data_IF_213408405750
#
_entry.id   IF_213408405750
#
_cell.length_a   1.000
_cell.length_b   1.000
_cell.length_c   1.000
_cell.angle_alpha   90.00
_cell.angle_beta   90.00
_cell.angle_gamma   90.00
#
_symmetry.space_group_name_H-M   'P 1'
#
loop_
_entity.id
_entity.type
_entity.pdbx_description
1 polymer ?
#
# COMPACT_ATOMS: atom_id res chain seq x y z
N UNK A 1 -1.23 38.76 -20.42
CA UNK A 1 -1.94 37.94 -19.10
C UNK A 1 -1.14 37.13 -18.81
N UNK A 2 -0.80 37.47 -17.29
CA UNK A 2 -0.21 36.22 -16.31
C UNK A 2 -1.29 35.78 -15.53
N UNK A 3 -0.78 34.26 -16.07
CA UNK A 3 -1.92 33.15 -14.86
C UNK A 3 -0.33 32.42 -13.99
N UNK A 4 -0.31 32.32 -12.71
CA UNK A 4 0.66 31.53 -12.48
C UNK A 4 -0.29 30.39 -11.83
N UNK A 5 0.36 29.08 -10.84
CA UNK A 5 -0.70 27.94 -10.90
C UNK A 5 -0.97 27.44 -9.35
N UNK A 6 -2.47 27.97 -9.27
CA UNK A 6 -3.10 27.20 -8.09
C UNK A 6 -2.31 26.23 -7.54
N UNK A 7 -1.33 26.36 -6.73
CA UNK A 7 -1.26 25.17 -5.27
C UNK A 7 -2.14 25.03 -4.54
N UNK A 8 -2.72 24.43 -4.73
CA UNK A 8 -3.94 24.20 -3.43
C UNK A 8 -2.86 24.43 -2.04
N UNK A 9 -3.05 25.04 -1.75
CA UNK A 9 -2.37 25.87 -0.06
C UNK A 9 -3.66 25.33 1.35
N UNK A 10 -2.93 24.31 1.98
CA UNK A 10 -3.11 24.24 2.96
C UNK A 10 -1.99 24.70 3.95
N UNK A 11 -2.57 26.34 4.29
CA UNK A 11 -1.75 26.95 5.18
C UNK A 11 -2.26 26.61 6.18
N UNK A 12 -0.85 26.47 7.53
CA UNK A 12 -1.19 26.45 8.83
C UNK A 12 -1.31 28.02 9.34
N UNK A 13 -2.17 27.77 10.61
CA UNK A 13 -1.72 29.21 11.18
C UNK A 13 -0.90 29.54 11.98
N UNK A 14 -0.09 30.95 11.55
CA UNK A 14 0.41 31.45 12.30
C UNK A 14 0.34 32.39 13.72
N UNK A 15 0.73 31.51 14.70
CA UNK A 15 1.15 32.25 15.62
C UNK A 15 0.66 33.43 16.57
N UNK A 16 -0.18 33.86 17.39
CA UNK A 16 -0.18 34.40 18.58
C UNK A 16 0.14 34.34 19.76
N UNK A 17 1.01 35.37 19.84
CA UNK A 17 2.00 35.55 21.11
C UNK A 17 1.07 35.99 22.14
N UNK A 18 1.03 35.19 23.61
CA UNK A 18 0.84 35.38 24.64
C UNK A 18 1.69 35.32 25.71
N UNK A 19 2.42 35.94 26.56
CA UNK A 19 3.09 36.11 27.70
C UNK A 19 2.65 35.14 28.88
N UNK A 20 4.05 34.49 29.09
CA UNK A 20 3.45 33.62 30.39
C UNK A 20 3.67 34.79 31.62
N UNK A 21 3.00 33.99 32.63
CA UNK A 21 3.44 34.26 34.02
C UNK A 21 3.71 32.43 34.60
N UNK A 22 4.59 32.42 35.18
CA UNK A 22 5.39 31.38 35.58
C UNK A 22 4.32 31.39 37.27
N UNK A 23 3.94 30.40 37.20
CA UNK A 23 3.54 30.01 38.90
C UNK A 23 4.12 28.14 38.99
N UNK A 24 4.41 27.55 39.80
CA UNK A 24 5.06 26.53 40.26
C UNK A 24 4.29 25.73 41.05
N UNK A 25 4.23 24.23 40.63
CA UNK A 25 4.18 23.57 41.96
C UNK A 25 3.25 21.39 41.05
N UNK A 26 3.89 20.95 41.94
CA UNK A 26 3.70 19.54 41.68
C UNK A 26 2.42 19.28 41.71
N UNK A 27 1.75 18.28 41.13
CA UNK A 27 0.52 16.88 41.40
C UNK A 27 1.13 15.99 40.77
N UNK A 28 1.46 15.16 41.69
CA UNK A 28 1.06 13.46 41.29
C UNK A 28 -0.62 13.25 41.03
N UNK A 29 -0.81 12.41 40.04
CA UNK A 29 -2.26 12.05 39.68
C UNK A 29 -2.05 11.39 38.59
N UNK A 30 -2.38 9.77 39.32
CA UNK A 30 -2.77 8.60 39.37
C UNK A 30 -3.49 8.52 37.30
N UNK A 31 -2.40 7.70 36.41
CA UNK A 31 -3.30 7.22 35.06
C UNK A 31 -3.84 5.98 35.58
N UNK A 32 -4.76 5.70 35.86
CA UNK A 32 -5.91 4.42 35.85
C UNK A 32 -7.10 4.73 34.45
N UNK A 33 -7.49 3.81 33.53
CA UNK A 33 -7.23 3.26 32.29
C UNK A 33 -9.01 3.68 32.05
N UNK A 34 -9.02 4.66 30.54
CA UNK A 34 -10.36 4.61 30.45
C UNK A 34 -10.57 3.46 29.19
N UNK A 35 -11.17 2.52 29.46
CA UNK A 35 -11.66 1.51 28.88
C UNK A 35 -12.95 0.62 29.27
N UNK A 36 -14.12 1.62 29.47
CA UNK A 36 -15.40 0.70 30.00
C UNK A 36 -16.63 1.68 29.25
N UNK A 37 -16.84 1.26 27.72
CA UNK A 37 -18.55 1.41 27.35
C UNK A 37 -18.37 1.03 25.82
N UNK A 38 -18.57 -0.01 25.21
CA UNK A 38 -19.58 -0.07 24.55
C UNK A 38 -19.69 -1.84 24.36
N UNK A 39 -20.44 -2.39 25.65
CA UNK A 39 -21.16 -3.71 25.20
C UNK A 39 -22.77 -3.43 26.49
N UNK A 40 -23.59 -3.07 25.65
CA UNK A 40 -24.96 -3.31 26.51
C UNK A 40 -25.50 -5.13 26.41
N UNK A 41 -25.05 -4.84 27.56
CA UNK A 41 -26.01 -6.14 28.23
C UNK A 41 -25.31 -7.49 28.86
N UNK A 42 -24.02 -7.46 29.48
CA UNK A 42 -23.21 -7.98 30.25
C UNK A 42 -24.04 -7.88 31.93
N UNK A 43 -24.62 -8.59 32.59
CA UNK A 43 -24.74 -8.09 34.19
C UNK A 43 -22.92 -8.84 34.85
N UNK A 44 -22.95 -7.74 35.76
CA UNK A 44 -22.19 -7.59 36.93
C UNK A 44 -21.74 -9.27 37.32
N UNK A 45 -20.57 -9.43 36.52
CA UNK A 45 -19.50 -10.44 36.68
C UNK A 45 -18.38 -9.63 37.40
N UNK A 46 -17.54 -9.68 38.69
CA UNK A 46 -16.41 -9.82 39.26
C UNK A 46 -15.27 -9.38 38.59
N UNK A 47 -14.93 -8.37 38.69
CA UNK A 47 -13.53 -7.88 38.16
C UNK A 47 -12.36 -8.09 38.59
N UNK A 48 -12.66 -9.65 38.79
CA UNK A 48 -11.22 -10.33 39.58
C UNK A 48 -11.05 -11.65 38.45
N UNK A 49 -11.85 -11.60 37.10
CA UNK A 49 -11.89 -12.64 35.62
C UNK A 49 -10.99 -11.85 34.42
N UNK A 50 -10.40 -10.71 34.56
CA UNK A 50 -9.66 -10.15 33.27
C UNK A 50 -8.77 -10.65 33.22
N UNK A 51 -7.43 -11.39 34.09
CA UNK A 51 -6.72 -11.62 33.68
C UNK A 51 -6.92 -13.65 32.72
N UNK A 52 -8.13 -13.71 33.45
CA UNK A 52 -8.18 -15.14 32.41
C UNK A 52 -8.88 -14.73 31.07
N UNK A 53 -9.48 -13.62 30.85
CA UNK A 53 -9.53 -13.18 29.61
C UNK A 53 -8.56 -13.06 28.65
N UNK A 54 -7.37 -12.64 29.62
CA UNK A 54 -6.31 -11.97 28.91
C UNK A 54 -5.27 -13.04 28.35
N UNK A 55 -5.14 -14.16 29.60
CA UNK A 55 -4.72 -15.43 29.26
C UNK A 55 -5.21 -16.21 28.48
N UNK A 56 -6.85 -16.30 28.45
CA UNK A 56 -7.43 -17.26 27.16
C UNK A 56 -7.00 -16.36 25.98
N UNK A 57 -7.20 -15.34 25.43
CA UNK A 57 -6.53 -14.47 24.52
C UNK A 57 -5.17 -14.70 24.09
N UNK A 58 -3.95 -14.66 25.04
CA UNK A 58 -2.75 -14.83 24.83
C UNK A 58 -2.62 -16.69 25.01
N UNK A 59 -3.59 -17.58 25.19
CA UNK A 59 -3.59 -18.70 24.86
C UNK A 59 -4.05 -19.08 23.70
N UNK A 60 -5.01 -18.54 23.62
CA UNK A 60 -5.55 -18.49 21.77
C UNK A 60 -4.66 -18.01 20.68
N UNK A 61 -3.48 -17.27 21.19
CA UNK A 61 -2.28 -17.08 20.15
C UNK A 61 -1.15 -17.91 20.63
N UNK A 62 -1.01 -18.40 22.01
CA UNK A 62 0.08 -19.50 22.00
C UNK A 62 -0.22 -21.14 21.58
N UNK A 63 -1.71 -21.51 21.57
CA UNK A 63 -2.25 -22.42 21.05
C UNK A 63 -2.12 -22.86 19.74
N UNK A 64 -0.88 -23.05 19.00
CA UNK A 64 -1.13 -24.39 18.48
C UNK A 64 -2.15 -24.82 17.25
N UNK A 65 -2.56 -23.36 16.81
CA UNK A 65 -3.36 -23.74 15.34
C UNK A 65 -2.46 -24.46 14.19
N UNK A 66 -2.65 -25.96 14.31
CA UNK A 66 -1.82 -27.14 13.40
C UNK A 66 -1.77 -26.33 11.64
N UNK A 67 -0.71 -25.44 11.79
CA UNK A 67 -0.54 -25.00 10.29
C UNK A 67 1.00 -25.14 10.48
N UNK A 68 1.22 -26.15 8.46
CA UNK A 68 2.70 -26.15 8.58
C UNK A 68 3.68 -24.89 8.96
N UNK A 69 4.28 -24.55 9.57
CA UNK A 69 5.41 -23.22 9.58
C UNK A 69 5.74 -22.91 8.29
N UNK A 70 5.22 -22.28 7.95
CA UNK A 70 5.16 -21.33 6.59
C UNK A 70 6.55 -21.07 6.31
N UNK A 71 6.99 -21.86 5.60
CA UNK A 71 9.11 -21.72 5.00
C UNK A 71 8.81 -20.82 3.39
N UNK A 72 9.87 -19.72 3.29
CA UNK A 72 9.73 -19.26 1.78
C UNK A 72 11.06 -20.38 1.39
N UNK A 73 10.59 -20.47 0.07
CA UNK A 73 11.82 -21.85 -0.63
C UNK A 73 12.86 -19.86 -1.12
N UNK A 74 13.74 -20.44 -0.85
CA UNK A 74 14.85 -19.16 -0.87
C UNK A 74 16.06 -19.92 -2.05
N UNK A 75 15.51 -21.42 -2.30
CA UNK A 75 15.83 -21.97 -3.72
C UNK A 75 15.21 -21.69 -5.19
N UNK A 76 14.20 -21.32 -4.85
CA UNK A 76 13.58 -21.26 -5.65
C UNK A 76 13.01 -19.32 -5.87
N UNK A 77 13.30 -18.56 -5.40
CA UNK A 77 13.33 -17.58 -4.95
C UNK A 77 14.46 -16.71 -4.28
N UNK A 78 15.53 -16.87 -4.78
CA UNK A 78 16.97 -16.61 -4.16
C UNK A 78 16.84 -15.11 -3.73
N UNK A 79 16.32 -14.31 -4.77
CA UNK A 79 16.37 -12.94 -4.67
C UNK A 79 15.89 -12.10 -3.71
N UNK A 80 14.93 -12.73 -3.19
CA UNK A 80 13.50 -11.86 -2.29
C UNK A 80 13.59 -12.62 -0.94
N UNK A 81 15.08 -13.85 -0.62
CA UNK A 81 15.74 -14.07 0.47
C UNK A 81 17.10 -13.49 0.90
N UNK A 82 17.14 -12.08 0.36
CA UNK A 82 18.23 -11.06 0.72
C UNK A 82 17.87 -9.81 1.29
N UNK A 83 18.48 -9.00 1.61
CA UNK A 83 17.87 -7.48 1.78
C UNK A 83 17.39 -6.82 0.63
N UNK A 84 16.56 -6.51 0.56
CA UNK A 84 15.76 -5.76 2.03
C UNK A 84 14.40 -6.50 2.09
N UNK A 85 14.08 -7.54 1.35
CA UNK A 85 13.02 -8.13 1.66
C UNK A 85 12.95 -9.45 2.55
N UNK A 86 14.10 -10.09 2.95
CA UNK A 86 14.27 -11.20 3.62
C UNK A 86 13.31 -11.99 4.00
N UNK A 87 12.43 -12.76 3.08
CA UNK A 87 11.01 -13.22 2.94
C UNK A 87 11.45 -14.66 3.98
N UNK A 88 12.84 -15.16 3.96
CA UNK A 88 13.12 -16.51 4.84
C UNK A 88 12.57 -16.37 6.30
N UNK A 89 12.80 -14.90 6.86
CA UNK A 89 12.50 -14.04 8.25
C UNK A 89 10.91 -13.90 8.42
N UNK A 90 10.43 -13.97 7.26
CA UNK A 90 8.73 -13.29 6.96
C UNK A 90 8.07 -14.34 7.85
N UNK A 91 7.65 -13.56 8.80
CA UNK A 91 6.65 -14.56 9.79
C UNK A 91 5.07 -14.02 9.63
N UNK A 92 3.89 -15.23 9.32
CA UNK A 92 2.57 -14.53 9.13
C UNK A 92 2.15 -14.18 10.14
N UNK A 93 2.65 -13.94 11.46
CA UNK A 93 1.95 -13.01 12.46
C UNK A 93 2.39 -12.07 12.55
N UNK A 94 3.14 -11.20 11.25
CA UNK A 94 3.50 -10.10 11.26
C UNK A 94 2.18 -9.37 10.26
N UNK A 95 1.32 -10.30 9.90
CA UNK A 95 0.06 -9.94 9.19
C UNK A 95 -0.90 -9.70 10.22
N UNK A 96 -1.06 -10.62 10.99
CA UNK A 96 -2.21 -10.09 12.72
C UNK A 96 -1.40 -8.48 12.30
N UNK A 97 -0.83 -8.23 13.47
CA UNK A 97 0.11 -6.74 13.47
C UNK A 97 -0.84 -6.24 11.85
N UNK A 98 -0.55 -6.84 10.87
CA UNK A 98 -0.77 -5.82 9.63
C UNK A 98 -2.05 -5.69 9.60
N UNK A 99 -2.87 -6.47 9.98
CA UNK A 99 -4.36 -6.20 9.66
C UNK A 99 -4.92 -5.17 10.38
N UNK A 100 -4.06 -5.40 11.98
CA UNK A 100 -5.07 -4.34 12.94
C UNK A 100 -4.69 -2.92 12.59
N UNK A 101 -3.44 -2.77 12.04
CA UNK A 101 -2.82 -1.34 12.00
C UNK A 101 -2.04 -0.74 10.97
N UNK A 102 -2.39 -1.45 9.83
CA UNK A 102 -2.06 -1.60 8.18
C UNK A 102 -0.34 -1.28 8.39
N UNK A 103 0.16 -0.47 7.29
CA UNK A 103 1.65 -0.31 7.16
C UNK A 103 1.81 1.13 7.57
N UNK A 104 2.80 1.25 8.72
CA UNK A 104 3.06 2.92 8.93
C UNK A 104 3.72 3.30 8.09
N UNK A 105 5.13 2.56 7.58
CA UNK A 105 6.08 2.96 6.52
C UNK A 105 5.70 1.38 5.46
N UNK A 106 6.54 1.98 4.35
CA UNK A 106 6.71 0.61 3.23
C UNK A 106 7.41 -0.37 3.84
N UNK A 107 6.52 -1.66 3.58
CA UNK A 107 7.00 -2.87 4.14
C UNK A 107 7.31 -3.50 2.66
N UNK A 108 8.09 -3.77 2.45
CA UNK A 108 8.82 -4.27 1.32
C UNK A 108 8.92 -6.66 1.56
N UNK A 109 8.48 -6.68 2.74
CA UNK A 109 8.27 -7.67 3.19
C UNK A 109 6.94 -8.53 2.83
N UNK A 110 6.04 -7.32 2.30
CA UNK A 110 5.11 -7.69 1.59
C UNK A 110 5.27 -8.54 -0.14
N UNK A 111 6.38 -8.49 -0.43
CA UNK A 111 6.53 -9.24 -1.65
C UNK A 111 6.66 -10.66 -1.79
N UNK A 112 6.91 -10.88 0.08
CA UNK A 112 6.85 -12.41 0.63
C UNK A 112 5.87 -13.11 -0.04
N UNK A 113 4.47 -12.52 -0.17
CA UNK A 113 3.25 -13.59 -0.44
C UNK A 113 3.31 -13.25 -1.80
N UNK A 114 3.84 -12.56 -2.93
CA UNK A 114 3.85 -12.37 -3.96
C UNK A 114 5.21 -12.65 -5.02
N UNK A 115 6.11 -14.06 -4.45
CA UNK A 115 7.06 -14.33 -5.50
C UNK A 115 7.29 -14.31 -6.32
N UNK A 116 6.38 -14.38 -7.36
CA UNK A 116 6.44 -14.70 -8.88
C UNK A 116 6.67 -13.53 -9.33
N UNK A 117 6.83 -12.23 -8.23
CA UNK A 117 7.03 -10.93 -9.32
C UNK A 117 8.86 -10.47 -8.48
N UNK A 118 9.40 -11.58 -8.15
CA UNK A 118 10.82 -11.70 -7.99
C UNK A 118 11.80 -10.67 -8.45
N UNK A 119 11.79 -11.61 -9.92
CA UNK A 119 12.90 -10.77 -10.59
C UNK A 119 12.71 -9.24 -11.17
N UNK A 120 11.30 -8.72 -10.91
CA UNK A 120 10.80 -7.77 -11.38
C UNK A 120 11.30 -6.54 -10.10
N UNK A 121 10.58 -6.71 -8.99
CA UNK A 121 11.23 -5.97 -7.72
C UNK A 121 12.59 -6.18 -7.13
N UNK A 122 13.01 -7.47 -7.25
CA UNK A 122 14.56 -7.36 -7.13
C UNK A 122 15.29 -6.44 -8.17
N UNK A 123 15.02 -6.27 -9.77
CA UNK A 123 15.36 -5.19 -10.39
C UNK A 123 15.12 -4.11 -10.26
N UNK A 124 13.97 -3.84 -9.64
CA UNK A 124 13.83 -2.33 -9.59
C UNK A 124 14.35 -1.94 -8.12
N UNK A 125 14.55 -2.22 -6.72
CA UNK A 125 14.47 -2.16 -5.51
C UNK A 125 15.83 -2.53 -5.17
N UNK A 126 16.52 -3.23 -5.74
CA UNK A 126 17.71 -3.59 -5.48
C UNK A 126 18.62 -3.53 -6.32
N UNK A 127 18.69 -3.57 -7.83
CA UNK A 127 19.67 -3.20 -8.61
C UNK A 127 19.10 -1.83 -8.81
N UNK A 128 18.40 -0.91 -8.45
CA UNK A 128 18.25 0.47 -8.70
C UNK A 128 17.95 0.42 -10.12
N UNK A 129 17.06 -0.61 -10.93
CA UNK A 129 17.15 -0.38 -12.28
C UNK A 129 15.37 -0.55 -12.52
N UNK A 130 14.60 0.63 -12.13
CA UNK A 130 13.07 1.08 -12.59
C UNK A 130 12.85 0.76 -13.73
N UNK A 131 13.62 1.20 -14.98
CA UNK A 131 13.69 0.98 -16.31
C UNK A 131 13.41 -0.22 -16.38
N UNK A 132 14.45 -0.83 -16.67
CA UNK A 132 14.57 -2.58 -17.24
C UNK A 132 13.55 -3.61 -15.94
N UNK A 133 13.13 -3.11 -15.23
CA UNK A 133 12.13 -3.55 -14.26
C UNK A 133 10.92 -3.40 -15.28
N UNK A 134 10.58 -2.30 -15.39
CA UNK A 134 9.58 -1.56 -16.16
C UNK A 134 9.43 -2.90 -17.70
N UNK A 135 10.50 -2.49 -18.44
CA UNK A 135 10.38 -3.50 -19.57
C UNK A 135 10.02 -4.83 -19.26
N UNK A 136 10.67 -5.41 -18.55
CA UNK A 136 10.48 -6.96 -17.54
C UNK A 136 8.83 -6.82 -17.45
N UNK A 137 8.44 -6.22 -16.32
CA UNK A 137 6.97 -6.36 -16.20
C UNK A 137 6.13 -6.48 -17.55
N UNK A 138 6.87 -4.85 -18.68
CA UNK A 138 5.76 -5.11 -19.59
C UNK A 138 5.85 -6.19 -20.40
N UNK A 139 6.90 -6.88 -21.23
CA UNK A 139 6.77 -8.18 -21.65
C UNK A 139 6.31 -9.42 -20.91
N UNK A 140 6.48 -9.62 -20.18
CA UNK A 140 6.42 -10.88 -19.22
C UNK A 140 4.36 -11.05 -19.30
N UNK A 141 3.58 -9.53 -18.47
CA UNK A 141 2.39 -9.14 -19.24
C UNK A 141 1.53 -9.65 -19.93
N UNK A 142 2.71 -8.88 -21.21
CA UNK A 142 2.01 -9.12 -22.58
C UNK A 142 1.84 -10.58 -23.02
N UNK A 143 3.36 -11.69 -22.73
CA UNK A 143 3.58 -13.15 -22.74
C UNK A 143 2.03 -13.39 -22.18
N UNK A 144 0.97 -12.77 -21.44
CA UNK A 144 0.52 -13.70 -20.61
C UNK A 144 0.72 -14.47 -19.47
N UNK A 145 2.33 -14.05 -18.89
CA UNK A 145 2.61 -14.90 -17.98
C UNK A 145 1.66 -14.75 -16.40
N UNK A 146 1.27 -14.05 -15.94
CA UNK A 146 0.25 -13.66 -14.67
C UNK A 146 -1.21 -13.76 -15.32
N UNK A 147 -1.47 -14.42 -16.39
CA UNK A 147 -2.79 -14.58 -16.97
C UNK A 147 -3.50 -13.72 -18.06
N UNK A 148 -4.79 -14.22 -18.86
CA UNK A 148 -4.90 -13.53 -20.05
C UNK A 148 -5.15 -12.44 -20.31
N UNK A 149 -5.67 -11.61 -18.85
CA UNK A 149 -6.49 -10.30 -18.24
C UNK A 149 -4.85 -9.03 -17.97
N UNK A 150 -4.15 -9.94 -17.69
CA UNK A 150 -3.13 -8.78 -16.79
C UNK A 150 -2.64 -8.08 -17.60
N UNK A 151 -2.16 -8.19 -18.72
CA UNK A 151 -1.85 -7.19 -19.62
C UNK A 151 -3.12 -5.80 -19.97
N UNK A 152 -4.09 -5.79 -19.98
CA UNK A 152 -5.40 -5.46 -20.19
C UNK A 152 -5.78 -4.42 -18.74
N UNK A 153 -5.68 -5.13 -17.44
CA UNK A 153 -5.65 -4.52 -16.40
C UNK A 153 -4.97 -3.60 -15.65
N UNK A 154 -3.40 -3.97 -16.47
CA UNK A 154 -2.49 -3.18 -16.24
C UNK A 154 -2.17 -1.64 -16.61
N UNK A 155 -2.48 -2.25 -18.14
CA UNK A 155 -2.56 -1.19 -18.76
C UNK A 155 -3.67 0.51 -18.54
N UNK A 156 -4.94 -0.47 -18.21
CA UNK A 156 -5.98 0.58 -17.92
C UNK A 156 -5.47 0.99 -16.45
N UNK A 157 -4.79 0.50 -14.98
CA UNK A 157 -4.79 0.68 -14.26
C UNK A 157 -3.50 1.75 -14.13
N UNK A 158 -2.57 2.07 -15.33
CA UNK A 158 -1.59 2.84 -15.51
C UNK A 158 -2.23 4.18 -15.88
N UNK A 159 -3.12 4.26 -16.95
CA UNK A 159 -4.36 5.59 -17.02
C UNK A 159 -4.88 5.93 -15.99
N UNK A 160 -5.96 4.96 -15.36
CA UNK A 160 -6.67 5.60 -14.22
C UNK A 160 -6.15 6.11 -13.05
N UNK A 161 -5.16 5.21 -12.71
CA UNK A 161 -4.06 5.63 -11.47
C UNK A 161 -3.19 7.47 -12.00
N UNK A 162 -3.23 7.39 -13.33
CA UNK A 162 -2.51 8.93 -13.58
C UNK A 162 -0.85 8.15 -13.60
N UNK A 163 -0.42 7.37 -13.75
CA UNK A 163 1.08 7.20 -13.59
C UNK A 163 1.58 7.18 -14.99
N UNK A 164 0.74 7.60 -15.85
CA UNK A 164 1.15 7.87 -17.68
C UNK A 164 1.11 9.54 -17.13
N UNK A 165 0.88 10.30 -16.34
CA UNK A 165 0.93 11.61 -16.36
C UNK A 165 1.91 11.70 -15.18
N UNK A 166 2.13 10.68 -14.19
CA UNK A 166 3.41 10.95 -13.10
C UNK A 166 5.29 11.70 -13.39
N UNK A 167 5.43 12.50 -12.95
CA UNK A 167 6.60 13.02 -13.77
C UNK A 167 7.26 13.38 -12.61
N UNK A 168 7.03 13.56 -11.51
CA UNK A 168 7.44 13.51 -9.94
C UNK A 168 8.89 12.43 -10.03
N UNK A 169 8.50 11.07 -10.52
CA UNK A 169 9.23 9.95 -10.47
C UNK A 169 10.36 9.90 -11.80
N UNK A 170 11.83 9.91 -11.48
CA UNK A 170 12.76 9.73 -11.95
C UNK A 170 13.45 8.27 -12.30
N UNK A 171 14.81 8.02 -12.58
CA UNK A 171 15.07 6.59 -13.05
C UNK A 171 15.73 6.63 -11.45
N UNK A 172 16.35 7.68 -10.38
CA UNK A 172 16.43 7.37 -9.75
C UNK A 172 16.01 7.84 -8.28
N UNK A 173 14.45 7.79 -8.62
CA UNK A 173 13.41 8.19 -7.50
C UNK A 173 13.48 7.16 -6.30
N UNK A 174 14.03 6.80 -5.18
CA UNK A 174 14.18 6.46 -4.09
C UNK A 174 12.95 5.92 -3.98
N UNK A 175 13.17 4.81 -2.76
CA UNK A 175 11.45 4.47 -1.94
C UNK A 175 11.02 5.44 -0.88
N UNK A 176 11.94 6.26 -0.62
CA UNK A 176 11.91 7.22 0.68
C UNK A 176 10.90 8.48 -0.09
N UNK A 177 11.53 8.63 -1.19
CA UNK A 177 11.31 9.86 -2.61
C UNK A 177 9.86 8.98 -2.77
N UNK A 178 9.36 8.20 -3.54
CA UNK A 178 8.26 7.57 -3.91
C UNK A 178 7.17 7.74 -2.63
N UNK A 179 7.74 7.44 -1.47
CA UNK A 179 6.91 7.84 -0.22
C UNK A 179 6.36 8.77 -0.42
N UNK A 180 6.57 9.77 -0.43
CA UNK A 180 6.29 11.54 -0.20
C UNK A 180 5.54 11.65 -1.63
N UNK A 181 5.64 11.02 -2.66
CA UNK A 181 4.64 10.96 -3.55
C UNK A 181 3.25 10.46 -2.73
N UNK A 182 3.62 8.92 -2.44
CA UNK A 182 2.50 8.77 -1.64
C UNK A 182 1.34 9.50 -1.23
N UNK A 183 2.12 10.17 -0.06
CA UNK A 183 1.46 10.91 0.73
C UNK A 183 0.93 11.76 0.11
N UNK A 184 1.54 12.84 -0.82
CA UNK A 184 1.17 13.43 -1.55
C UNK A 184 -0.64 13.13 -2.25
N UNK A 185 -0.91 12.39 -2.78
CA UNK A 185 -1.75 11.41 -3.83
C UNK A 185 -2.79 11.11 -2.80
N UNK A 186 -2.51 9.89 -2.08
CA UNK A 186 -3.22 9.21 -1.51
C UNK A 186 -3.61 9.59 -0.20
N UNK A 187 -3.06 10.47 0.60
CA UNK A 187 -2.29 10.29 2.19
C UNK A 187 -2.21 9.64 3.02
N UNK A 188 -2.81 9.61 3.74
CA UNK A 188 -2.69 8.12 4.97
C UNK A 188 -3.55 7.11 4.66
N UNK A 189 -3.87 6.68 3.37
CA UNK A 189 -5.09 6.01 2.90
C UNK A 189 -3.97 4.81 2.26
N UNK A 190 -2.97 4.59 1.93
CA UNK A 190 -1.71 3.80 1.09
C UNK A 190 -1.53 2.77 2.52
N UNK A 191 -1.32 3.73 3.92
CA UNK A 191 -1.02 3.02 4.91
C UNK A 191 -1.78 1.97 5.40
N UNK A 192 -3.33 2.21 4.85
CA UNK A 192 -4.23 1.67 5.32
C UNK A 192 -4.12 -0.06 4.68
N UNK A 193 -3.26 -0.63 3.74
CA UNK A 193 -3.43 -1.47 2.78
C UNK A 193 -2.68 -2.88 3.96
N UNK A 194 -3.92 -3.78 4.09
CA UNK A 194 -3.82 -4.86 4.57
C UNK A 194 -4.98 -4.46 5.95
N UNK A 195 -5.01 -3.32 6.42
CA UNK A 195 -5.75 -3.21 8.01
C UNK A 195 -6.93 -3.60 7.38
N UNK A 196 -7.84 -4.00 8.85
CA UNK A 196 -9.63 -4.73 8.65
C UNK A 196 -10.03 -3.06 8.56
N UNK A 197 -9.69 -1.94 9.04
CA UNK A 197 -10.51 -0.91 9.04
C UNK A 197 -10.19 -0.07 7.34
N UNK A 198 -9.82 -0.83 6.56
CA UNK A 198 -9.03 -0.21 5.19
C UNK A 198 -10.76 -0.22 4.32
N UNK A 199 -11.19 1.09 3.95
CA UNK A 199 -12.13 1.41 3.25
C UNK A 199 -12.46 0.06 2.32
N UNK A 200 -13.42 0.05 1.74
CA UNK A 200 -13.86 -1.70 1.31
C UNK A 200 -13.65 -1.20 -0.51
N UNK A 201 -13.52 0.31 -0.77
CA UNK A 201 -12.98 0.95 -2.34
C UNK A 201 -11.84 0.70 -2.18
N UNK A 202 -11.24 1.11 -1.60
CA UNK A 202 -9.42 0.90 -1.29
C UNK A 202 -9.11 -0.68 -1.19
N UNK A 203 -9.52 -2.16 -1.03
CA UNK A 203 -9.43 -3.18 -0.52
C UNK A 203 -8.28 -3.50 -2.37
N UNK A 204 -7.59 -4.33 -1.97
CA UNK A 204 -6.99 -5.13 -3.27
C UNK A 204 -8.07 -6.25 -3.59
N UNK A 205 -8.72 -6.28 -4.74
CA UNK A 205 -9.90 -6.90 -4.80
C UNK A 205 -10.01 -6.75 -6.74
N UNK A 206 -10.15 -8.64 -6.54
CA UNK A 206 -10.02 -8.37 -8.24
C UNK A 206 -11.84 -9.00 -8.27
N UNK A 207 -12.73 -8.31 -8.83
CA UNK A 207 -13.79 -8.72 -8.62
C UNK A 207 -14.11 -9.06 -10.39
N UNK A 208 -13.73 -10.38 -10.03
CA UNK A 208 -13.12 -11.02 -11.49
C UNK A 208 -14.88 -10.87 -12.94
N UNK A 209 -16.10 -10.96 -11.77
CA UNK A 209 -17.41 -11.03 -12.62
C UNK A 209 -17.53 -9.55 -13.38
N UNK A 210 -16.91 -8.76 -12.96
CA UNK A 210 -17.00 -7.04 -13.63
C UNK A 210 -15.83 -6.92 -14.74
N UNK A 211 -15.34 -7.62 -15.52
CA UNK A 211 -14.54 -7.82 -16.37
C UNK A 211 -14.68 -9.05 -17.71
N UNK A 212 -15.38 -8.12 -18.14
CA UNK A 212 -15.07 -9.21 -19.76
C UNK A 212 -13.77 -9.25 -20.34
N UNK A 213 -13.98 -10.85 -20.37
CA UNK A 213 -12.26 -10.92 -21.66
C UNK A 213 -12.35 -9.82 -22.10
N UNK A 214 -10.71 -9.55 -22.04
CA UNK A 214 -9.79 -8.54 -22.71
C UNK A 214 -10.37 -7.51 -22.52
N UNK A 215 -10.93 -7.03 -21.48
CA UNK A 215 -11.18 -5.89 -20.80
C UNK A 215 -10.46 -5.53 -19.50
N UNK A 216 -9.49 -4.11 -19.87
CA UNK A 216 -9.36 -4.03 -18.31
C UNK A 216 -10.22 -3.22 -17.31
N UNK A 217 -9.65 -3.00 -16.42
CA UNK A 217 -10.68 -1.83 -15.25
C UNK A 217 -10.85 -0.66 -16.42
N UNK A 218 -12.63 -0.51 -15.14
CA UNK A 218 -13.44 0.68 -16.19
C UNK A 218 -13.50 1.62 -15.15
N UNK A 219 -12.86 2.08 -13.89
CA UNK A 219 -12.82 2.81 -12.88
C UNK A 219 -11.39 3.22 -12.01
N UNK A 220 -11.73 3.82 -11.35
CA UNK A 220 -10.71 4.07 -10.33
C UNK A 220 -10.92 3.24 -8.87
N UNK A 221 -12.21 2.97 -8.70
CA UNK A 221 -12.63 2.41 -7.72
C UNK A 221 -12.35 0.89 -8.16
N UNK A 222 -12.04 0.18 -9.23
CA UNK A 222 -11.78 -0.85 -9.52
C UNK A 222 -10.12 -1.26 -9.19
N UNK A 223 -9.46 0.06 -9.53
CA UNK A 223 -7.62 0.20 -9.51
C UNK A 223 -7.16 0.54 -8.49
N UNK A 224 -7.56 1.09 -8.16
CA UNK A 224 -7.04 2.01 -6.58
C UNK A 224 -6.20 1.33 -5.61
N UNK A 225 -7.50 0.70 -5.13
CA UNK A 225 -6.69 -0.69 -4.06
C UNK A 225 -4.83 -1.10 -4.98
N UNK A 226 -4.75 -1.79 -5.96
CA UNK A 226 -3.56 -1.73 -6.55
C UNK A 226 -2.07 -0.72 -6.52
N UNK A 227 -2.53 0.46 -6.51
CA UNK A 227 -1.71 1.69 -6.26
C UNK A 227 -1.21 1.90 -5.39
N UNK A 228 -2.36 2.13 -4.26
CA UNK A 228 -2.21 1.91 -2.20
C UNK A 228 -1.18 1.12 -1.96
N UNK A 229 -1.60 -0.70 -2.50
CA UNK A 229 -0.66 -1.43 -2.14
C UNK A 229 0.80 -0.97 -2.87
N UNK A 230 0.89 -0.59 -4.25
CA UNK A 230 2.16 -0.16 -4.50
C UNK A 230 2.90 0.60 -3.72
N UNK A 231 1.97 1.90 -3.51
CA UNK A 231 2.55 2.49 -2.25
C UNK A 231 3.09 1.74 -1.02
N UNK A 232 2.24 1.03 -0.69
CA UNK A 232 2.98 0.38 0.63
C UNK A 232 3.72 -0.91 0.57
N UNK A 233 3.95 -1.42 -0.49
CA UNK A 233 4.79 -2.62 -0.80
C UNK A 233 6.58 -1.90 -1.35
N UNK A 234 6.38 -0.66 -1.54
CA UNK A 234 7.87 0.26 -1.89
C UNK A 234 7.86 0.82 -3.16
N UNK A 235 7.04 -0.06 -4.11
CA UNK A 235 7.39 -0.43 -5.86
C UNK A 235 6.65 1.07 -6.78
N UNK A 236 5.85 2.10 -6.30
CA UNK A 236 5.47 3.03 -6.98
C UNK A 236 5.87 3.48 -8.30
N UNK A 237 7.15 4.05 -7.65
CA UNK A 237 7.76 4.30 -8.36
C UNK A 237 8.71 3.53 -10.01
N UNK A 238 8.64 2.08 -9.70
CA UNK A 238 9.02 0.92 -10.14
C UNK A 238 7.36 0.82 -11.31
N UNK A 239 6.49 0.67 -10.80
CA UNK A 239 5.23 0.99 -11.06
C UNK A 239 5.01 2.40 -12.31
N UNK A 240 5.59 3.36 -12.24
CA UNK A 240 5.35 4.40 -12.77
C UNK A 240 6.13 4.39 -14.16
N UNK A 241 7.52 3.49 -13.89
CA UNK A 241 8.56 3.59 -14.80
C UNK A 241 8.05 2.22 -16.04
N UNK A 242 7.59 0.96 -15.16
CA UNK A 242 6.35 -0.15 -15.90
C UNK A 242 5.62 0.79 -16.52
N UNK A 243 4.70 1.31 -16.54
CA UNK A 243 3.89 1.74 -17.10
C UNK A 243 4.13 3.21 -18.62
N UNK A 244 4.53 3.27 -18.22
CA UNK A 244 5.80 3.88 -19.86
C UNK A 244 5.69 3.30 -20.64
N UNK A 245 5.56 2.06 -20.72
CA UNK A 245 5.52 0.87 -21.72
C UNK A 245 3.92 1.06 -22.22
N UNK A 246 2.95 1.25 -21.25
CA UNK A 246 1.89 0.92 -22.18
C UNK A 246 1.20 2.89 -22.12
N UNK A 247 1.65 3.51 -21.53
CA UNK A 247 1.81 5.15 -21.86
C UNK A 247 2.11 4.99 -23.42
N UNK A 248 3.17 4.90 -23.92
CA UNK A 248 3.99 5.02 -25.06
C UNK A 248 3.46 4.31 -26.20
N UNK A 249 2.59 2.92 -26.00
CA UNK A 249 1.74 2.18 -26.93
C UNK A 249 0.79 2.64 -27.65
N UNK A 250 0.79 3.01 -29.07
CA UNK A 250 -0.36 3.56 -29.64
C UNK A 250 -1.95 2.64 -29.33
N UNK A 251 -2.08 1.19 -28.74
CA UNK A 251 -3.04 0.85 -28.66
C UNK A 251 -3.44 1.10 -27.55
N UNK A 252 -2.82 1.36 -26.50
CA UNK A 252 -3.29 1.36 -25.31
C UNK A 252 -3.63 2.75 -24.70
N UNK A 253 -3.06 3.75 -25.44
CA UNK A 253 -3.20 5.80 -25.95
C UNK A 253 -4.53 5.33 -26.42
N UNK A 254 -4.76 4.60 -27.07
CA UNK A 254 -6.45 5.07 -28.39
C UNK A 254 -7.34 4.50 -26.97
N UNK A 255 -6.74 3.18 -26.38
CA UNK A 255 -8.22 2.66 -25.81
C UNK A 255 -8.41 3.61 -24.44
N UNK A 256 -7.22 3.75 -23.72
CA UNK A 256 -7.08 4.06 -21.96
C UNK A 256 -6.91 5.61 -21.91
N UNK A 257 -6.08 6.17 -22.98
CA UNK A 257 -5.73 8.27 -22.97
C UNK A 257 -6.71 8.76 -22.42
N UNK A 258 -8.35 8.13 -22.89
CA UNK A 258 -9.54 9.08 -22.04
C UNK A 258 -9.53 9.63 -20.56
N UNK A 259 -8.85 8.31 -19.64
CA UNK A 259 -8.74 8.69 -18.74
C UNK A 259 -7.77 9.34 -17.67
N UNK A 260 -6.92 9.66 -18.44
CA UNK A 260 -6.02 11.13 -17.59
C UNK A 260 -6.64 11.88 -17.81
N UNK A 261 -7.57 12.65 -18.71
CA UNK A 261 -8.89 13.85 -18.61
C UNK A 261 -10.05 13.48 -17.48
N UNK A 262 -10.43 12.27 -17.68
CA UNK A 262 -11.59 11.96 -16.81
C UNK A 262 -11.14 11.67 -15.63
N UNK A 263 -10.25 11.53 -15.62
CA UNK A 263 -9.70 11.33 -13.89
C UNK A 263 -9.00 12.93 -13.38
N UNK A 264 -8.62 13.76 -13.84
CA UNK A 264 -8.17 14.86 -13.72
C UNK A 264 -6.49 14.53 -13.66
N UNK A 265 -6.44 13.91 -14.40
CA UNK A 265 -4.57 13.96 -14.14
C UNK A 265 -4.16 15.19 -15.29
N UNK A 266 -4.62 15.53 -16.28
CA UNK A 266 -4.02 16.71 -17.00
C UNK A 266 -4.13 17.63 -16.20
N UNK A 267 -3.27 18.32 -16.49
CA UNK A 267 -3.14 19.65 -15.87
C UNK A 267 -3.33 21.03 -17.00
#
# INVERSE_FOLDING_TARGET
GHWAPQAAGMRPPSSVLHAFPRRMAPHLLVVAPLLAAVVPGVGAVGLDDASVLIQQTLSASRGEALGTEWRFDCKKHPELCMEPFNCQNYRKTSNAIRYLVGTRQVDVGLWCEAPQYGHYINTCLVQKNPFAAGVMQYEQTKEGKFGPETFEHDASYCFLEGLCAETGVTDNTTMSEAEKICDARYGWRWRAVGAQWQPSGDKVGYKASESAPGAGFKSREQSVGFVLAACAMGNFHCDVHYCKNYCNDAHFKQKYGHFLKDCGWEK
#
